data_IF_748339880446
#
_entry.id   IF_748339880446
#
_cell.length_a   1.000
_cell.length_b   1.000
_cell.length_c   1.000
_cell.angle_alpha   90.00
_cell.angle_beta   90.00
_cell.angle_gamma   90.00
#
_symmetry.space_group_name_H-M   'P 1'
#
loop_
_entity.id
_entity.type
_entity.pdbx_description
1 polymer ?
#
# COMPACT_ATOMS: atom_id res chain seq x y z
N UNK A 1 27.05 7.83 -4.40
CA UNK A 1 25.61 7.39 -3.53
C UNK A 1 24.97 6.56 -4.43
N UNK A 2 24.53 5.49 -3.83
CA UNK A 2 23.38 4.60 -4.15
C UNK A 2 22.07 4.97 -4.68
N UNK A 3 21.69 5.22 -6.21
CA UNK A 3 21.01 5.35 -6.65
C UNK A 3 19.10 5.68 -5.47
N UNK A 4 18.69 4.56 -5.00
CA UNK A 4 17.84 4.44 -3.98
C UNK A 4 18.42 5.00 -2.36
N UNK A 5 19.31 5.37 -2.02
CA UNK A 5 19.56 5.95 -0.96
C UNK A 5 19.39 7.21 -1.17
N UNK A 6 19.32 7.49 -2.22
CA UNK A 6 18.58 9.08 -2.51
C UNK A 6 16.67 8.71 -2.27
N UNK A 7 16.51 9.74 -1.08
CA UNK A 7 14.81 9.01 -1.03
C UNK A 7 14.23 9.82 -2.52
N UNK A 8 14.65 10.64 -2.77
CA UNK A 8 13.74 11.50 -4.21
C UNK A 8 13.54 10.17 -5.22
N UNK A 9 14.55 9.37 -5.39
CA UNK A 9 14.78 8.70 -6.56
C UNK A 9 13.57 7.24 -6.26
N UNK A 10 13.42 6.93 -5.36
CA UNK A 10 12.32 6.16 -5.21
C UNK A 10 10.90 7.01 -5.07
N UNK A 11 10.70 7.71 -4.68
CA UNK A 11 9.35 9.10 -4.83
C UNK A 11 8.97 8.90 -6.44
N UNK A 12 10.13 9.78 -6.80
CA UNK A 12 10.38 9.56 -8.19
C UNK A 12 9.49 8.35 -8.91
N UNK A 13 10.09 7.27 -8.72
CA UNK A 13 10.22 5.94 -9.53
C UNK A 13 8.73 6.07 -9.28
N UNK A 14 7.70 5.76 -8.23
CA UNK A 14 6.38 5.34 -7.39
C UNK A 14 5.35 6.59 -8.33
N UNK A 15 6.04 7.35 -9.35
CA UNK A 15 4.90 8.72 -9.33
C UNK A 15 5.22 8.54 -10.71
N UNK A 16 6.52 8.24 -11.30
CA UNK A 16 6.43 7.66 -13.00
C UNK A 16 5.68 6.45 -13.51
N UNK A 17 5.78 5.68 -12.30
CA UNK A 17 5.36 3.88 -12.49
C UNK A 17 3.50 4.54 -12.63
N UNK A 18 2.75 5.06 -11.50
CA UNK A 18 1.60 5.46 -11.35
C UNK A 18 1.25 6.17 -12.55
N UNK A 19 2.02 7.06 -12.93
CA UNK A 19 1.55 8.32 -14.52
C UNK A 19 1.76 7.13 -15.39
N UNK A 20 2.39 6.26 -15.81
CA UNK A 20 2.21 5.40 -16.90
C UNK A 20 1.27 4.44 -16.93
N UNK A 21 1.14 3.97 -15.59
CA UNK A 21 -0.01 2.99 -15.83
C UNK A 21 -1.45 3.27 -14.81
N UNK A 22 -1.93 4.02 -14.68
CA UNK A 22 -2.79 4.64 -14.01
C UNK A 22 -3.16 3.67 -12.57
N UNK A 23 -2.48 3.13 -12.00
CA UNK A 23 -2.75 2.25 -11.04
C UNK A 23 -0.68 1.49 -10.03
N UNK A 24 -0.70 1.34 -9.28
CA UNK A 24 0.41 1.04 -8.35
C UNK A 24 -0.43 -0.73 -8.03
N UNK A 25 0.89 -1.25 -7.14
CA UNK A 25 0.48 -2.31 -6.40
C UNK A 25 0.83 -2.62 -5.56
N UNK A 26 0.39 -2.22 -3.98
CA UNK A 26 1.13 -1.77 -2.52
C UNK A 26 0.41 -3.32 -1.92
N UNK A 27 2.04 -3.80 -1.50
CA UNK A 27 1.66 -4.64 -0.16
C UNK A 27 1.61 -3.88 1.44
N UNK A 28 1.03 -4.37 2.04
CA UNK A 28 0.85 -3.67 3.29
C UNK A 28 0.63 -5.04 4.25
N UNK A 29 1.86 -4.80 5.43
CA UNK A 29 1.79 -5.44 6.72
C UNK A 29 0.19 -5.75 7.23
N UNK A 30 -0.39 -6.80 8.38
CA UNK A 30 -1.22 -7.14 8.88
C UNK A 30 -0.74 -6.41 10.16
N UNK A 31 -0.14 -7.02 11.35
CA UNK A 31 0.52 -7.03 12.51
C UNK A 31 0.98 -5.78 12.46
N UNK A 32 0.90 -4.92 13.65
CA UNK A 32 1.73 -3.57 14.39
C UNK A 32 1.30 -2.72 12.78
N UNK A 33 1.25 -2.83 12.07
CA UNK A 33 0.74 -2.05 11.10
C UNK A 33 -0.56 -1.62 10.76
N UNK A 34 -2.04 -2.32 10.69
CA UNK A 34 -3.10 -2.19 10.65
C UNK A 34 -3.93 -2.73 11.81
N UNK A 35 -3.35 -3.46 12.37
CA UNK A 35 -4.10 -4.21 13.67
C UNK A 35 -2.78 -4.66 14.87
N UNK A 36 -3.53 -3.99 15.65
CA UNK A 36 -2.99 -4.31 17.05
C UNK A 36 -2.61 -5.78 17.36
N UNK A 37 -1.83 -6.22 17.07
CA UNK A 37 -1.17 -7.77 17.23
C UNK A 37 -0.86 -8.07 19.13
N UNK A 38 -0.55 -7.07 19.13
CA UNK A 38 -0.09 -7.32 21.09
C UNK A 38 -1.09 -6.49 21.67
N UNK A 39 -2.15 -6.16 21.12
CA UNK A 39 -3.07 -5.47 22.20
C UNK A 39 -2.82 -4.46 23.44
N UNK A 40 -1.65 -4.17 23.18
CA UNK A 40 -0.83 -2.81 23.23
C UNK A 40 -2.20 -1.49 23.50
N UNK A 41 -3.19 -1.15 23.03
CA UNK A 41 -4.66 -0.42 22.29
C UNK A 41 -3.62 0.94 21.12
N UNK A 42 -2.99 0.14 20.48
CA UNK A 42 -2.26 1.14 19.11
C UNK A 42 -3.37 1.39 18.57
N UNK A 43 -2.94 2.41 17.84
CA UNK A 43 -4.21 2.78 16.58
C UNK A 43 -3.02 2.95 15.73
N UNK A 44 -3.76 2.97 14.22
CA UNK A 44 -3.13 2.89 13.03
C UNK A 44 -3.93 3.19 11.88
N UNK A 45 -4.54 4.18 12.61
CA UNK A 45 -5.81 5.23 11.59
C UNK A 45 -4.75 5.98 10.76
N UNK A 46 -3.70 6.26 10.59
CA UNK A 46 -2.93 7.25 9.56
C UNK A 46 -2.51 6.19 8.41
N UNK A 47 -2.23 4.83 8.83
CA UNK A 47 -2.12 3.59 7.93
C UNK A 47 -3.14 3.41 7.01
N UNK A 48 -4.21 3.06 7.67
CA UNK A 48 -5.56 2.87 7.43
C UNK A 48 -6.25 3.72 6.74
N UNK A 49 -5.99 4.87 6.74
CA UNK A 49 -6.46 6.44 5.78
C UNK A 49 -6.02 6.64 4.46
N UNK A 50 -4.09 6.42 4.78
CA UNK A 50 -3.47 5.77 3.34
C UNK A 50 -3.62 4.39 2.68
N UNK A 51 -4.52 3.70 3.06
CA UNK A 51 -5.09 2.83 2.53
C UNK A 51 -5.98 3.08 1.73
N UNK A 52 -7.00 3.99 2.16
CA UNK A 52 -8.41 4.51 1.38
C UNK A 52 -7.88 5.24 0.79
N UNK A 53 -7.40 6.02 0.87
CA UNK A 53 -6.82 7.15 -0.28
C UNK A 53 -6.40 6.36 -1.45
N UNK A 54 -5.04 5.41 -1.30
CA UNK A 54 -4.59 4.78 -2.21
C UNK A 54 -5.43 3.86 -2.78
N UNK A 55 -6.61 3.27 -2.46
CA UNK A 55 -7.66 2.33 -2.64
C UNK A 55 -8.32 3.77 -3.65
N UNK A 56 -9.14 4.88 -3.21
CA UNK A 56 -9.48 6.22 -4.07
C UNK A 56 -8.77 6.17 -5.36
N UNK A 57 -7.74 6.12 -5.92
CA UNK A 57 -6.49 6.29 -6.71
C UNK A 57 -6.87 5.00 -7.51
N UNK A 58 -7.02 4.08 -7.33
CA UNK A 58 -6.82 2.78 -8.15
C UNK A 58 -6.19 2.02 -7.96
N UNK A 59 -4.77 2.30 -7.31
CA UNK A 59 -4.41 1.59 -6.59
C UNK A 59 -4.50 0.25 -5.69
N UNK A 60 -3.54 -0.78 -6.34
CA UNK A 60 -4.19 -2.40 -6.18
C UNK A 60 -3.51 -2.74 -4.85
N UNK A 61 -4.27 -3.11 -3.57
CA UNK A 61 -3.70 -3.25 -2.21
C UNK A 61 -3.30 -4.87 -1.89
N UNK A 62 -2.42 -5.11 -1.50
CA UNK A 62 -2.64 -6.65 -0.92
C UNK A 62 -1.93 -6.66 0.54
N UNK A 63 -2.80 -7.30 1.76
CA UNK A 63 -2.68 -7.67 2.73
C UNK A 63 -1.41 -8.77 2.87
N UNK A 64 -0.31 -8.56 2.75
CA UNK A 64 1.30 -8.97 2.39
C UNK A 64 1.47 -9.73 4.32
N UNK A 65 1.26 -10.72 4.86
CA UNK A 65 0.80 -10.71 5.72
C UNK A 65 1.39 -12.21 6.72
N UNK A 66 2.55 -12.64 7.59
CA UNK A 66 2.93 -13.87 8.16
C UNK A 66 1.80 -14.15 8.98
N UNK A 67 0.87 -13.53 9.60
CA UNK A 67 -0.47 -14.23 9.26
C UNK A 67 -1.09 -15.81 8.96
N UNK A 68 -1.30 -16.81 9.59
CA UNK A 68 -1.48 -18.22 8.75
C UNK A 68 -2.78 -18.24 8.58
N UNK A 69 -3.88 -17.73 9.76
CA UNK A 69 -5.13 -17.35 9.47
C UNK A 69 -5.99 -16.28 9.05
N UNK A 70 -5.63 -16.91 7.20
CA UNK A 70 -6.00 -15.86 6.73
C UNK A 70 -7.60 -15.17 6.76
N UNK A 71 -8.08 -16.45 6.96
CA UNK A 71 -9.71 -15.81 7.70
C UNK A 71 -10.22 -15.05 8.33
N UNK A 72 -9.14 -15.05 9.52
CA UNK A 72 -9.21 -14.04 10.72
C UNK A 72 -9.33 -12.09 10.27
N UNK A 73 -7.83 -12.70 9.00
CA UNK A 73 -7.07 -11.31 8.89
C UNK A 73 -8.12 -10.68 7.61
N UNK A 74 -9.16 -11.45 6.43
CA UNK A 74 -9.89 -11.11 5.80
C UNK A 74 -11.37 -10.09 6.75
N UNK A 75 -11.73 -11.16 7.59
CA UNK A 75 -12.63 -10.90 8.27
C UNK A 75 -12.81 -9.50 9.50
N UNK A 76 -11.67 -8.76 9.56
CA UNK A 76 -11.14 -8.33 10.66
C UNK A 76 -10.82 -6.98 9.96
N UNK A 77 -10.16 -7.03 8.71
CA UNK A 77 -10.19 -6.27 7.42
C UNK A 77 -11.82 -5.26 6.91
N UNK A 78 -12.79 -6.78 6.50
CA UNK A 78 -14.00 -6.41 6.26
C UNK A 78 -14.29 -5.69 7.71
N UNK A 79 -14.64 -5.90 8.67
CA UNK A 79 -15.25 -5.41 9.59
C UNK A 79 -14.87 -4.14 9.91
N UNK A 80 -13.73 -3.67 9.42
CA UNK A 80 -12.86 -2.40 9.67
C UNK A 80 -12.98 -1.63 8.82
N UNK A 81 -13.96 -2.15 7.66
CA UNK A 81 -13.22 -1.36 6.51
C UNK A 81 -11.99 -0.90 6.04
N UNK A 82 -11.13 -1.73 6.08
CA UNK A 82 -9.81 -1.63 5.51
C UNK A 82 -9.58 -2.41 4.63
N UNK A 83 -9.05 -1.36 3.33
CA UNK A 83 -9.49 -1.72 1.88
C UNK A 83 -8.12 -2.75 1.84
N UNK A 84 -8.34 -3.97 0.65
CA UNK A 84 -7.82 -5.06 0.41
C UNK A 84 -8.30 -5.36 -1.08
N UNK A 85 -7.49 -5.86 -1.91
CA UNK A 85 -7.72 -6.76 -3.07
C UNK A 85 -7.64 -8.28 -3.06
N UNK A 86 -6.26 -8.57 -2.50
CA UNK A 86 -6.07 -10.06 -1.99
C UNK A 86 -5.44 -9.69 -0.81
N UNK A 87 -5.12 -11.05 -0.42
CA UNK A 87 -4.31 -11.68 1.03
C UNK A 87 -3.23 -12.21 0.55
N UNK A 88 -1.92 -12.46 0.71
CA UNK A 88 -1.18 -13.12 0.02
C UNK A 88 -0.71 -13.56 -1.06
N UNK A 89 -1.53 -13.06 -1.98
CA UNK A 89 -1.89 -13.16 -3.88
C UNK A 89 -1.54 -12.59 -4.21
N UNK A 90 -0.66 -12.78 -5.57
CA UNK A 90 -0.30 -11.75 -6.61
C UNK A 90 -1.51 -10.85 -7.04
N UNK A 91 -1.64 -9.59 -7.34
CA UNK A 91 -3.21 -9.29 -9.00
C UNK A 91 -2.39 -10.26 -9.79
N UNK A 92 -3.92 -10.26 -10.72
CA UNK A 92 -4.37 -10.93 -11.49
C UNK A 92 -3.53 -10.75 -12.68
N UNK A 93 -3.14 -10.16 -12.96
CA UNK A 93 -2.20 -9.67 -14.16
C UNK A 93 -0.83 -9.87 -14.06
N UNK A 94 -0.35 -10.38 -12.82
CA UNK A 94 1.14 -10.97 -12.49
C UNK A 94 1.13 -12.22 -11.99
N UNK A 95 1.55 -13.10 -13.26
CA UNK A 95 1.78 -14.21 -13.20
C UNK A 95 3.07 -14.64 -12.73
N UNK A 96 2.84 -15.01 -11.50
CA UNK A 96 4.46 -15.76 -10.71
C UNK A 96 4.71 -17.29 -9.83
N UNK A 97 4.70 -18.11 -9.70
CA UNK A 97 5.20 -19.18 -8.86
C UNK A 97 5.90 -18.69 -7.85
N UNK A 98 6.78 -17.28 -7.81
CA UNK A 98 7.62 -17.34 -6.73
C UNK A 98 7.16 -16.85 -5.56
N UNK A 99 7.72 -17.36 -4.31
CA UNK A 99 7.12 -16.96 -3.27
C UNK A 99 6.87 -15.28 -2.98
N UNK A 100 7.57 -14.64 -3.22
CA UNK A 100 7.35 -13.21 -2.91
C UNK A 100 6.77 -12.57 -4.17
N UNK A 101 5.33 -11.82 -3.45
CA UNK A 101 4.74 -11.06 -4.03
C UNK A 101 5.16 -9.86 -5.15
N UNK A 102 4.95 -9.44 -6.40
CA UNK A 102 5.06 -8.45 -6.63
C UNK A 102 3.96 -7.28 -6.12
N UNK A 103 5.34 -5.92 -6.09
CA UNK A 103 4.53 -4.58 -4.93
C UNK A 103 5.91 -3.96 -5.93
N UNK A 104 4.80 -2.69 -5.81
CA UNK A 104 5.70 -1.39 -6.08
C UNK A 104 6.07 -0.92 -4.77
N UNK A 105 6.04 -0.77 -3.65
CA UNK A 105 5.90 -0.51 -2.47
C UNK A 105 5.41 -1.67 -1.29
N UNK A 106 5.91 -1.08 0.13
CA UNK A 106 5.87 -2.23 1.09
C UNK A 106 5.46 -1.32 2.28
N UNK A 107 4.56 -1.26 2.65
CA UNK A 107 3.99 -0.56 3.98
C UNK A 107 4.22 -1.78 5.26
N UNK A 108 5.03 -1.72 6.13
CA UNK A 108 5.55 -2.55 7.43
C UNK A 108 6.34 -1.93 8.45
N UNK A 109 5.58 -2.30 9.41
CA UNK A 109 6.41 -1.86 10.64
C UNK A 109 7.76 -2.44 10.77
N UNK A 110 8.39 -2.80 10.00
CA UNK A 110 9.86 -3.81 10.36
C UNK A 110 10.50 -3.45 9.38
N UNK A 111 9.61 -2.47 8.03
CA UNK A 111 10.70 -2.01 6.69
C UNK A 111 10.58 -0.89 6.29
N UNK A 112 10.67 0.08 7.25
CA UNK A 112 11.18 1.74 7.33
C UNK A 112 9.76 2.60 7.17
N UNK A 113 8.58 1.33 7.29
CA UNK A 113 7.06 2.25 7.54
C UNK A 113 6.98 3.82 7.28
N UNK A 114 7.81 5.04 8.28
CA UNK A 114 7.88 6.18 7.81
C UNK A 114 7.98 6.48 6.92
N UNK A 115 9.13 6.11 5.70
CA UNK A 115 9.66 6.48 4.69
C UNK A 115 8.67 6.35 3.41
N UNK A 116 7.92 4.89 3.48
CA UNK A 116 7.18 4.55 2.12
C UNK A 116 5.83 5.24 2.89
N UNK A 117 5.48 5.42 4.32
CA UNK A 117 3.95 6.24 4.30
C UNK A 117 4.53 7.59 3.31
N UNK A 118 5.59 8.21 3.81
CA UNK A 118 5.69 9.74 3.55
C UNK A 118 5.53 9.66 1.50
N UNK A 119 6.19 8.83 0.88
CA UNK A 119 6.53 8.60 -0.48
C UNK A 119 5.12 8.45 -1.23
N UNK A 120 4.07 7.46 -0.33
CA UNK A 120 2.57 6.82 -1.12
C UNK A 120 1.59 8.12 -0.54
N UNK A 121 1.78 8.93 1.00
CA UNK A 121 1.11 10.01 0.77
C UNK A 121 1.57 11.31 -0.20
N UNK A 122 3.05 11.70 -0.94
CA UNK A 122 2.97 12.49 -1.62
C UNK A 122 2.47 11.73 -3.13
N UNK A 123 2.72 10.51 -3.70
CA UNK A 123 1.64 10.00 -4.91
C UNK A 123 0.30 10.70 -4.68
N UNK A 124 -0.43 10.12 -2.91
CA UNK A 124 -1.90 10.58 -2.97
C UNK A 124 -2.12 12.13 -3.39
N UNK A 125 -1.48 12.74 -2.60
CA UNK A 125 -1.07 14.09 -3.50
C UNK A 125 -1.02 14.32 -4.79
N UNK A 126 -0.47 13.83 -5.44
CA UNK A 126 0.27 14.09 -6.79
C UNK A 126 -1.29 13.57 -7.49
N UNK A 127 -1.39 12.25 -7.61
CA UNK A 127 -2.29 11.47 -8.10
C UNK A 127 -4.05 12.81 -8.28
N UNK A 128 -4.04 13.35 -6.95
CA UNK A 128 -5.16 14.00 -6.71
C UNK A 128 -5.37 15.35 -7.36
N UNK A 129 -4.01 15.62 -7.51
CA UNK A 129 -4.05 17.17 -7.98
C UNK A 129 -4.02 17.17 -9.56
N UNK A 130 -3.62 16.13 -10.34
CA UNK A 130 -3.63 15.65 -11.44
C UNK A 130 -5.37 15.58 -11.75
N UNK A 131 -5.76 14.97 -11.15
CA UNK A 131 -7.47 14.35 -11.18
C UNK A 131 -8.04 15.71 -11.03
N UNK A 132 -7.71 16.78 -10.20
CA UNK A 132 -8.71 18.14 -10.48
C UNK A 132 -8.33 19.10 -11.67
N UNK A 133 -7.33 18.74 -12.34
CA UNK A 133 -6.95 19.54 -13.53
C UNK A 133 -7.79 18.73 -14.91
N UNK A 134 -8.10 17.80 -15.03
CA UNK A 134 -9.07 16.74 -16.20
C UNK A 134 -10.72 16.84 -15.38
N UNK A 135 -10.92 17.99 -15.13
CA UNK A 135 -12.54 18.05 -14.31
C UNK A 135 -12.95 19.30 -15.12
N UNK A 136 -12.54 20.14 -15.98
CA UNK A 136 -12.97 21.04 -17.04
C UNK A 136 -13.15 20.82 -18.25
N UNK A 137 -13.85 20.33 -18.64
CA UNK A 137 -14.29 20.24 -20.11
C UNK A 137 -15.90 19.92 -20.03
#
# INVERSE_FOLDING_TARGET
MDFYLNPSNSSARLMEEYQKYGSIVIAYDFDDTVYDFHKKGRVYSEVINLLTDLKSINCFLICWTGQEDTNFVKSYLIDNSIPFDTVNENPPFYKSTCRKIYANAYLDDRAGLQQVYNELTDLVKFAKKDGYGNANY
#
